data_IF_675976795833
#
_entry.id   IF_675976795833
#
_cell.length_a   1.000
_cell.length_b   1.000
_cell.length_c   1.000
_cell.angle_alpha   90.00
_cell.angle_beta   90.00
_cell.angle_gamma   90.00
#
_symmetry.space_group_name_H-M   'P 1'
#
loop_
_entity.id
_entity.type
_entity.pdbx_description
1 polymer ?
#
# COMPACT_ATOMS: atom_id res chain seq x y z
N UNK A 1 5.33 11.43 4.44
CA UNK A 1 4.59 9.97 3.84
C UNK A 1 3.49 9.80 4.34
N UNK A 2 3.13 10.00 5.72
CA UNK A 2 2.28 9.29 6.14
C UNK A 2 1.17 10.83 5.85
N UNK A 3 1.30 11.71 6.18
CA UNK A 3 0.41 13.39 5.22
C UNK A 3 -0.32 13.18 4.37
N UNK A 4 0.74 12.73 3.48
CA UNK A 4 0.32 12.58 2.34
C UNK A 4 -0.87 11.25 1.89
N UNK A 5 -0.69 10.23 2.61
CA UNK A 5 -1.67 9.58 2.41
C UNK A 5 -2.91 9.65 3.72
N UNK A 6 -2.88 10.30 4.69
CA UNK A 6 -3.70 10.91 5.08
C UNK A 6 -4.67 11.93 4.42
N UNK A 7 -4.05 12.82 3.68
CA UNK A 7 -4.64 13.66 2.20
C UNK A 7 -5.71 12.99 1.33
N UNK A 8 -5.26 11.92 0.98
CA UNK A 8 -5.78 10.61 0.38
C UNK A 8 -6.60 10.17 0.38
N UNK A 9 -6.37 9.46 1.59
CA UNK A 9 -8.17 9.19 2.33
C UNK A 9 -9.44 9.73 2.77
N UNK A 10 -8.57 10.99 2.91
CA UNK A 10 -9.43 11.82 3.04
C UNK A 10 -9.98 12.47 2.12
N UNK A 11 -9.58 12.11 0.47
CA UNK A 11 -9.96 12.38 -0.73
C UNK A 11 -9.70 13.81 -1.57
N UNK A 12 -8.38 14.15 -0.87
CA UNK A 12 -7.88 15.43 -1.06
C UNK A 12 -8.13 16.80 -0.24
N UNK A 13 -9.07 16.49 0.72
CA UNK A 13 -9.41 17.50 2.08
C UNK A 13 -8.44 17.47 3.17
N UNK A 14 -8.03 18.23 3.46
CA UNK A 14 -7.19 18.36 4.59
C UNK A 14 -7.43 19.71 5.42
N UNK A 15 -8.40 19.06 6.73
CA UNK A 15 -8.56 20.29 7.39
C UNK A 15 -9.74 21.02 7.43
N UNK A 16 -10.74 20.33 6.11
CA UNK A 16 -11.37 21.56 5.80
C UNK A 16 -11.61 21.81 4.03
N UNK A 17 -9.90 22.39 4.03
CA UNK A 17 -9.68 22.39 2.72
C UNK A 17 -9.86 21.58 1.63
N UNK A 18 -10.31 21.87 0.40
CA UNK A 18 -9.59 21.07 -0.12
C UNK A 18 -8.22 21.08 -1.27
N UNK A 19 -7.45 20.31 -1.37
CA UNK A 19 -5.97 20.88 -1.50
C UNK A 19 -5.97 20.14 -3.03
N UNK A 20 -6.52 18.80 -3.55
CA UNK A 20 -6.32 17.91 -4.29
C UNK A 20 -7.97 17.55 -4.50
N UNK A 21 -8.33 17.66 -5.88
CA UNK A 21 -9.60 17.73 -5.96
C UNK A 21 -10.41 15.81 -5.99
N UNK A 22 -11.18 15.64 -5.25
CA UNK A 22 -11.84 14.64 -4.93
C UNK A 22 -12.25 13.34 -6.16
N UNK A 23 -12.49 14.12 -7.66
CA UNK A 23 -12.57 13.33 -9.02
C UNK A 23 -10.89 13.06 -9.25
N UNK A 24 -9.90 13.81 -8.74
CA UNK A 24 -8.74 13.28 -9.43
C UNK A 24 -8.49 12.42 -8.47
N UNK A 25 -8.17 12.56 -6.93
CA UNK A 25 -8.28 11.74 -6.13
C UNK A 25 -8.42 10.02 -6.73
N UNK A 26 -10.15 9.59 -6.55
CA UNK A 26 -10.71 8.75 -7.28
C UNK A 26 -10.20 8.15 -8.51
N UNK A 27 -9.50 9.48 -9.50
CA UNK A 27 -9.09 8.78 -10.92
C UNK A 27 -7.44 8.38 -10.20
N UNK A 28 -6.55 8.38 -9.90
CA UNK A 28 -5.36 8.46 -9.84
C UNK A 28 -5.58 7.03 -9.16
N UNK A 29 -6.10 6.62 -7.75
CA UNK A 29 -6.12 5.83 -7.40
C UNK A 29 -7.43 4.13 -8.07
N UNK A 30 -7.90 4.70 -8.92
CA UNK A 30 -8.50 3.90 -9.52
C UNK A 30 -7.44 2.60 -10.04
N UNK A 31 -8.36 1.86 -10.63
CA UNK A 31 -7.41 0.68 -11.22
C UNK A 31 -7.49 1.02 -13.00
N UNK A 32 -6.00 0.95 -13.52
CA UNK A 32 -5.72 1.74 -14.82
C UNK A 32 -5.04 0.21 -15.60
N UNK A 33 -4.54 -0.25 -15.23
CA UNK A 33 -3.71 -1.57 -15.50
C UNK A 33 -3.95 -2.10 -14.62
N UNK A 34 -4.85 -3.55 -15.02
CA UNK A 34 -5.12 -4.82 -13.92
C UNK A 34 -3.98 -5.42 -13.53
N UNK A 35 -4.41 -6.16 -12.63
CA UNK A 35 -3.01 -7.23 -11.95
C UNK A 35 -2.67 -7.93 -13.21
N UNK A 36 -3.55 -8.63 -13.80
CA UNK A 36 -3.23 -9.89 -14.45
C UNK A 36 -2.29 -9.08 -15.50
N UNK A 37 -2.59 -8.08 -16.21
CA UNK A 37 -1.44 -7.41 -17.43
C UNK A 37 -0.49 -6.71 -16.67
N UNK A 38 0.31 -7.03 -15.63
CA UNK A 38 1.46 -6.13 -15.22
C UNK A 38 2.49 -6.83 -15.87
N UNK A 39 3.16 -5.87 -16.20
CA UNK A 39 4.86 -6.26 -16.30
C UNK A 39 6.06 -5.74 -15.60
N UNK A 40 6.93 -6.62 -15.68
CA UNK A 40 7.16 -7.11 -16.28
C UNK A 40 6.45 -9.18 -15.40
N UNK A 41 6.20 -10.17 -16.07
CA UNK A 41 5.35 -10.98 -15.30
C UNK A 41 5.53 -11.65 -13.78
N UNK A 42 6.84 -11.09 -13.54
CA UNK A 42 7.06 -11.37 -12.08
C UNK A 42 5.76 -10.40 -10.91
N UNK A 43 5.37 -9.35 -11.66
CA UNK A 43 4.68 -8.76 -11.09
C UNK A 43 2.97 -8.99 -10.77
N UNK A 44 2.78 -10.10 -11.68
CA UNK A 44 1.31 -11.08 -11.57
C UNK A 44 1.62 -12.17 -11.34
N UNK A 45 2.63 -12.59 -10.35
CA UNK A 45 2.70 -13.99 -9.95
C UNK A 45 1.94 -14.06 -8.88
N UNK A 46 0.94 -15.27 -8.65
CA UNK A 46 0.27 -14.98 -7.69
C UNK A 46 0.54 -15.30 -6.32
N UNK A 47 0.96 -14.89 -5.46
CA UNK A 47 1.74 -14.76 -4.08
C UNK A 47 2.45 -14.00 -3.24
N UNK A 48 2.83 -14.23 -2.41
CA UNK A 48 2.94 -12.97 -1.03
C UNK A 48 2.21 -11.66 -1.22
N UNK A 49 1.09 -12.18 -0.68
CA UNK A 49 -0.19 -10.71 -1.15
C UNK A 49 -0.26 -9.58 -2.28
N UNK A 50 0.61 -10.65 -3.57
CA UNK A 50 0.74 -9.90 -4.55
C UNK A 50 -0.82 -9.73 -5.14
N UNK A 51 -2.04 -9.29 -5.17
CA UNK A 51 -3.14 -8.85 -5.97
C UNK A 51 -3.39 -7.16 -6.62
N UNK A 52 -2.06 -6.39 -6.64
CA UNK A 52 -1.65 -5.40 -6.79
C UNK A 52 -1.51 -4.95 -8.49
N UNK A 53 -2.78 -4.21 -8.50
CA UNK A 53 -2.68 -3.33 -10.29
C UNK A 53 -2.05 -2.10 -10.31
N UNK A 54 -2.29 -1.37 -10.94
CA UNK A 54 -1.98 -0.28 -11.19
C UNK A 54 -2.52 1.14 -11.84
N UNK A 55 -2.39 2.10 -10.71
CA UNK A 55 -3.33 3.41 -11.07
C UNK A 55 -2.71 4.49 -12.24
N UNK A 56 -2.43 5.75 -11.86
CA UNK A 56 -1.67 6.82 -12.08
C UNK A 56 -1.04 7.03 -11.25
N UNK A 57 0.36 6.52 -10.85
CA UNK A 57 1.26 6.34 -9.84
C UNK A 57 1.35 5.49 -8.53
N UNK A 58 -0.12 5.24 -8.23
CA UNK A 58 -0.39 4.37 -7.39
C UNK A 58 -0.82 2.82 -7.19
N UNK A 59 -0.24 1.87 -6.70
CA UNK A 59 -0.27 0.65 -6.90
C UNK A 59 -1.64 0.18 -6.07
N UNK A 60 -2.40 -0.42 -6.63
CA UNK A 60 -4.13 -0.34 -6.72
C UNK A 60 -4.56 -1.55 -6.42
N UNK A 61 -5.29 -1.92 -5.12
CA UNK A 61 -5.75 -3.60 -4.64
C UNK A 61 -6.75 -3.98 -5.72
N UNK A 62 -6.43 -5.02 -6.39
CA UNK A 62 -7.20 -5.67 -7.88
C UNK A 62 -7.80 -6.85 -7.15
N UNK A 63 -9.12 -6.21 -6.54
CA UNK A 63 -9.73 -7.38 -5.73
C UNK A 63 -11.45 -7.16 -5.73
N UNK A 64 -11.79 -6.51 -6.73
CA UNK A 64 -13.00 -5.52 -6.43
C UNK A 64 -14.02 -5.95 -5.93
N UNK A 65 -14.21 -7.56 -6.20
CA UNK A 65 -15.46 -7.87 -5.40
C UNK A 65 -15.04 -8.80 -4.37
N UNK A 66 -13.97 -8.85 -3.92
CA UNK A 66 -13.85 -9.25 -2.47
C UNK A 66 -14.01 -8.41 -1.46
N UNK A 67 -14.59 -8.56 -0.49
CA UNK A 67 -14.72 -7.96 0.76
C UNK A 67 -13.54 -8.10 1.41
N UNK A 68 -13.62 -6.95 2.59
CA UNK A 68 -12.41 -7.29 3.68
C UNK A 68 -11.65 -6.07 4.15
N UNK A 69 -10.13 -5.73 4.51
CA UNK A 69 -10.10 -4.53 5.01
C UNK A 69 -8.95 -4.38 3.69
N UNK A 70 -8.43 -4.67 2.66
CA UNK A 70 -7.98 -4.33 1.45
C UNK A 70 -8.58 -3.69 0.23
N UNK A 71 -10.13 -3.63 0.59
CA UNK A 71 -11.11 -3.26 -0.07
C UNK A 71 -11.14 -1.62 -0.35
N UNK A 72 -10.64 -1.07 -1.65
CA UNK A 72 -10.37 0.08 -2.11
C UNK A 72 -8.96 0.88 -1.68
N UNK A 73 -8.06 -0.41 -1.45
CA UNK A 73 -6.91 0.14 -1.06
C UNK A 73 -5.72 0.53 -1.77
N UNK A 74 -4.75 1.25 -1.55
CA UNK A 74 -3.96 1.28 -2.68
C UNK A 74 -2.11 1.92 -1.90
N UNK A 75 -1.23 1.37 -2.62
CA UNK A 75 0.02 2.10 -1.77
C UNK A 75 0.92 2.76 -2.34
N UNK A 76 1.63 4.00 -2.32
CA UNK A 76 3.01 3.74 -2.83
C UNK A 76 4.30 3.16 -2.50
N UNK A 77 4.85 2.47 -3.76
CA UNK A 77 5.94 1.73 -3.48
C UNK A 77 7.19 1.91 -3.65
N UNK A 78 8.12 2.35 -2.94
CA UNK A 78 9.53 2.91 -3.37
C UNK A 78 10.48 1.66 -3.29
N UNK A 79 11.21 1.98 -3.79
CA UNK A 79 12.51 1.39 -3.87
C UNK A 79 13.25 0.95 -2.71
N UNK A 80 14.03 -0.44 -2.23
CA UNK A 80 14.16 -0.76 -0.72
C UNK A 80 12.74 -0.59 0.58
N UNK A 81 12.00 -0.72 0.53
CA UNK A 81 10.71 -0.85 1.23
C UNK A 81 10.51 0.57 1.74
N UNK A 82 10.12 1.29 0.79
CA UNK A 82 9.48 2.39 1.27
C UNK A 82 7.48 2.51 0.58
N UNK A 83 7.00 2.46 1.65
CA UNK A 83 5.24 2.40 1.44
C UNK A 83 4.53 3.44 2.06
N UNK A 84 3.82 3.62 1.47
CA UNK A 84 2.24 4.51 2.03
C UNK A 84 0.87 3.55 1.23
N UNK A 85 0.74 3.02 2.10
CA UNK A 85 -0.52 2.27 2.09
C UNK A 85 -1.81 2.76 3.02
N UNK A 86 -2.21 3.00 2.39
CA UNK A 86 -4.29 3.46 2.85
C UNK A 86 -5.12 2.15 2.63
N UNK A 87 -5.50 2.04 3.70
CA UNK A 87 -6.76 1.29 4.01
C UNK A 87 -7.87 2.03 4.17
N UNK A 88 -9.00 1.87 2.60
CA UNK A 88 -10.06 3.01 3.52
C UNK A 88 -11.06 2.38 4.59
N UNK A 89 -11.58 0.61 4.05
CA UNK A 89 -12.24 0.44 5.22
C UNK A 89 -11.81 0.39 6.59
N UNK A 90 -10.42 0.72 7.13
CA UNK A 90 -9.92 0.45 8.34
C UNK A 90 -9.79 1.98 8.78
N UNK A 91 -10.45 3.05 7.82
CA UNK A 91 -9.97 4.32 8.13
C UNK A 91 -7.82 4.91 8.75
N UNK A 92 -6.86 4.36 7.97
CA UNK A 92 -5.65 3.34 7.91
C UNK A 92 -5.12 4.29 7.04
N UNK A 93 -4.11 4.44 7.76
CA UNK A 93 -2.51 4.73 6.59
C UNK A 93 -1.33 4.46 7.37
N UNK A 94 -0.41 3.52 6.54
CA UNK A 94 0.38 3.04 7.04
C UNK A 94 1.83 3.34 6.05
N UNK A 95 2.81 4.18 7.03
CA UNK A 95 4.01 4.94 6.40
C UNK A 95 4.89 3.86 6.85
N UNK A 96 5.42 3.51 6.01
CA UNK A 96 6.62 2.00 6.13
C UNK A 96 7.87 2.88 5.42
N UNK A 97 9.29 3.08 6.10
CA UNK A 97 10.64 4.29 5.34
C UNK A 97 11.55 3.21 6.28
N UNK A 98 12.49 2.59 5.16
CA UNK A 98 13.72 1.97 5.34
C UNK A 98 15.09 3.29 4.96
N UNK A 99 15.78 3.33 6.20
CA UNK A 99 17.74 3.98 5.67
C UNK A 99 17.59 3.01 4.76
N UNK A 100 17.71 3.31 3.29
CA UNK A 100 18.50 2.07 2.42
C UNK A 100 20.35 2.77 2.69
N UNK A 101 21.05 3.19 3.39
CA UNK A 101 22.22 3.67 3.63
C UNK A 101 22.59 3.07 4.16
N UNK A 102 22.15 2.35 5.61
CA UNK A 102 22.17 2.07 6.89
C UNK A 102 23.10 0.19 6.04
N UNK A 103 24.10 -0.52 7.31
CA UNK A 103 24.02 -2.02 7.12
C UNK A 103 22.90 -2.68 8.09
N UNK A 104 22.76 -3.64 6.88
CA UNK A 104 21.61 -4.56 7.92
C UNK A 104 22.09 -5.63 9.22
N UNK A 105 21.44 -5.26 10.35
CA UNK A 105 22.00 -5.74 11.50
C UNK A 105 21.77 -7.05 11.30
N UNK A 106 21.26 -7.97 10.74
CA UNK A 106 20.93 -9.43 10.26
C UNK A 106 21.54 -9.67 9.07
N UNK A 107 22.41 -8.95 8.02
CA UNK A 107 22.54 -9.41 6.83
C UNK A 107 24.11 -9.39 6.91
N UNK A 108 24.57 -11.03 6.17
CA UNK A 108 25.69 -11.46 6.22
C UNK A 108 26.32 -10.58 5.11
N UNK A 109 27.53 -9.86 5.52
CA UNK A 109 28.35 -9.00 4.51
C UNK A 109 27.59 -7.45 3.89
N UNK A 110 28.60 -6.75 3.23
CA UNK A 110 27.83 -5.25 2.95
C UNK A 110 26.43 -4.99 2.75
N UNK A 111 25.40 -5.86 2.96
CA UNK A 111 24.34 -5.68 2.72
C UNK A 111 23.32 -4.90 3.19
N UNK A 112 22.85 -3.79 2.43
CA UNK A 112 22.03 -2.42 2.90
C UNK A 112 20.60 -3.31 3.73
N UNK A 113 20.18 -2.21 4.31
CA UNK A 113 19.11 -2.34 4.95
C UNK A 113 18.15 -2.64 3.91
N UNK A 114 16.66 -3.22 3.51
CA UNK A 114 15.75 -3.20 2.55
C UNK A 114 14.56 -3.95 3.42
N UNK A 115 13.36 -3.34 2.91
CA UNK A 115 12.08 -4.73 3.35
C UNK A 115 11.00 -4.85 1.86
N UNK A 116 11.62 -6.20 1.82
CA UNK A 116 10.73 -6.56 0.43
C UNK A 116 9.21 -6.79 0.34
N UNK A 117 8.48 -6.59 -0.47
CA UNK A 117 6.94 -6.44 -0.31
C UNK A 117 6.30 -7.83 0.70
N UNK A 118 7.03 -8.84 0.48
CA UNK A 118 6.65 -9.65 1.81
C UNK A 118 6.97 -9.48 2.71
N UNK A 119 7.96 -8.91 3.14
CA UNK A 119 7.97 -8.63 4.68
C UNK A 119 7.12 -7.80 4.93
N UNK A 120 6.84 -6.56 4.10
CA UNK A 120 5.60 -5.65 4.47
C UNK A 120 4.34 -6.03 4.35
N UNK A 121 4.19 -6.93 3.91
CA UNK A 121 2.89 -7.62 3.53
C UNK A 121 2.27 -8.12 5.52
N UNK A 122 3.61 -8.84 5.39
CA UNK A 122 2.89 -9.40 7.14
C UNK A 122 2.71 -8.98 7.56
N UNK A 123 3.51 -7.26 7.80
CA UNK A 123 3.53 -6.09 8.79
C UNK A 123 2.54 -5.56 8.56
N UNK A 124 1.65 -5.67 7.51
CA UNK A 124 0.82 -4.63 7.10
C UNK A 124 -0.78 -5.98 7.92
N UNK A 125 -0.56 -7.40 7.87
CA UNK A 125 -1.35 -7.74 7.95
C UNK A 125 -1.31 -8.05 9.39
N UNK A 126 -0.17 -8.04 10.62
CA UNK A 126 -0.09 -7.62 12.05
C UNK A 126 -0.81 -6.31 12.32
N UNK A 127 -0.64 -5.44 11.41
CA UNK A 127 -1.55 -4.35 11.88
C UNK A 127 -2.80 -4.32 12.14
N UNK A 128 -3.46 -4.70 10.83
CA UNK A 128 -5.00 -5.36 10.32
C UNK A 128 -5.47 -6.31 11.57
N UNK A 129 -4.52 -7.17 11.88
CA UNK A 129 -5.38 -7.84 12.70
C UNK A 129 -5.41 -7.80 13.70
N UNK A 130 -4.01 -6.31 14.48
CA UNK A 130 -4.54 -5.83 16.24
C UNK A 130 -5.68 -4.51 15.95
N UNK A 131 -5.59 -4.32 15.03
CA UNK A 131 -6.99 -3.04 14.50
C UNK A 131 -8.62 -4.09 14.69
N UNK A 132 -8.21 -4.94 14.32
CA UNK A 132 -9.68 -5.96 14.15
C UNK A 132 -9.69 -7.06 15.32
N UNK A 133 -9.68 -7.17 16.05
CA UNK A 133 -9.96 -8.45 16.69
C UNK A 133 -10.53 -9.19 16.88
N UNK A 134 -10.60 -10.58 17.33
CA UNK A 134 -11.96 -11.80 16.57
C UNK A 134 -12.09 -11.55 15.65
N UNK A 135 -11.71 -11.29 14.41
CA UNK A 135 -12.36 -11.55 13.33
C UNK A 135 -12.88 -9.98 12.45
N UNK A 136 -13.51 -9.39 13.28
CA UNK A 136 -14.52 -8.36 12.72
C UNK A 136 -14.26 -7.40 11.97
N UNK A 137 -13.57 -7.51 10.64
CA UNK A 137 -13.37 -6.74 9.35
C UNK A 137 -13.37 -7.45 8.39
N UNK A 138 -14.69 -8.31 8.09
CA UNK A 138 -15.12 -8.94 6.89
C UNK A 138 -15.55 -7.69 6.06
#
# INVERSE_FOLDING_TARGET
MARIGLLMLRNGNWAGQQVVSRNWVRRITSLVTPFHEMNPPRQRSLGDGNRWGYGYMWWVWDAPNSPGPFQGAYTGKGAGGQFITVLPQLDMVVAHKTDTQQPSPHGSGQRRRAVSGAEYDSILRMLIAAKCPGGGCQ
#
